data_IF_395979742552
#
_entry.id   IF_395979742552
#
_cell.length_a   1.000
_cell.length_b   1.000
_cell.length_c   1.000
_cell.angle_alpha   90.00
_cell.angle_beta   90.00
_cell.angle_gamma   90.00
#
_symmetry.space_group_name_H-M   'P 1'
#
loop_
_entity.id
_entity.type
_entity.pdbx_description
1 polymer ?
#
# COMPACT_ATOMS: atom_id res chain seq x y z
N UNK A 1 24.73 -18.38 -4.74
CA UNK A 1 24.85 -17.16 -6.10
C UNK A 1 23.40 -16.89 -6.69
N UNK A 2 23.26 -15.43 -6.55
CA UNK A 2 22.37 -14.68 -6.88
C UNK A 2 22.16 -14.32 -8.22
N UNK A 3 21.94 -14.75 -9.65
CA UNK A 3 22.57 -14.70 -10.87
C UNK A 3 22.28 -13.24 -11.17
N UNK A 4 23.76 -13.10 -11.91
CA UNK A 4 23.79 -11.65 -12.00
C UNK A 4 22.50 -10.40 -13.35
N UNK A 5 21.80 -11.12 -13.63
CA UNK A 5 20.35 -10.50 -14.44
C UNK A 5 19.28 -10.67 -13.27
N UNK A 6 19.74 -10.73 -11.77
CA UNK A 6 18.86 -10.44 -11.07
C UNK A 6 19.31 -8.94 -10.22
N UNK A 7 20.75 -8.53 -10.03
CA UNK A 7 20.91 -8.00 -9.25
C UNK A 7 21.36 -6.63 -10.57
N UNK A 8 21.72 -6.58 -11.88
CA UNK A 8 21.10 -5.67 -12.62
C UNK A 8 19.66 -4.85 -12.16
N UNK A 9 18.51 -5.58 -12.13
CA UNK A 9 17.39 -5.75 -12.26
C UNK A 9 16.96 -4.65 -10.56
N UNK A 10 17.97 -5.50 -9.79
CA UNK A 10 17.71 -4.37 -8.37
C UNK A 10 18.48 -3.42 -8.55
N UNK A 11 19.46 -2.53 -9.63
CA UNK A 11 20.30 -1.99 -9.20
C UNK A 11 19.16 -0.73 -9.45
N UNK A 12 18.61 -1.16 -11.16
CA UNK A 12 17.93 -0.31 -11.65
C UNK A 12 16.60 0.17 -11.02
N UNK A 13 15.64 -0.76 -10.09
CA UNK A 13 14.68 -0.54 -9.35
C UNK A 13 15.13 0.39 -8.08
N UNK A 14 16.02 0.26 -7.48
CA UNK A 14 16.35 0.91 -6.69
C UNK A 14 16.95 2.32 -7.24
N UNK A 15 17.67 2.47 -8.53
CA UNK A 15 17.72 3.94 -8.97
C UNK A 15 16.24 4.73 -9.45
N UNK A 16 15.44 3.69 -9.97
CA UNK A 16 13.92 4.33 -10.23
C UNK A 16 13.36 5.02 -8.70
N UNK A 17 13.11 4.43 -7.86
CA UNK A 17 13.24 4.83 -6.34
C UNK A 17 13.78 5.92 -5.67
N UNK A 18 14.97 5.50 -5.58
CA UNK A 18 15.60 7.60 -5.40
C UNK A 18 15.54 8.39 -6.36
N UNK A 19 14.61 7.68 -7.73
CA UNK A 19 14.72 9.26 -8.53
C UNK A 19 13.46 9.79 -8.24
N UNK A 20 12.22 8.53 -7.74
CA UNK A 20 11.53 9.40 -7.32
C UNK A 20 11.40 9.91 -5.87
N UNK A 21 12.01 9.93 -4.80
CA UNK A 21 11.63 10.08 -4.01
C UNK A 21 12.91 11.33 -3.27
N UNK A 22 14.05 11.52 -4.43
CA UNK A 22 14.47 12.85 -4.89
C UNK A 22 13.53 14.09 -4.68
N UNK A 23 12.58 14.60 -5.18
CA UNK A 23 11.92 15.89 -5.12
C UNK A 23 11.52 15.91 -3.85
N UNK A 24 10.71 14.33 -2.83
CA UNK A 24 10.44 14.67 -1.60
C UNK A 24 11.65 15.02 -0.32
N UNK A 25 12.89 14.41 -0.80
CA UNK A 25 13.79 14.95 -0.28
C UNK A 25 14.08 16.25 -0.17
N UNK A 26 13.76 17.03 -1.32
CA UNK A 26 14.41 18.30 -1.92
C UNK A 26 13.31 18.97 -1.16
N UNK A 27 11.54 19.33 -1.17
CA UNK A 27 10.85 19.96 -0.75
C UNK A 27 10.59 19.39 0.51
N UNK A 28 9.97 17.88 0.74
CA UNK A 28 9.74 17.68 2.10
C UNK A 28 10.67 17.12 3.02
N UNK A 29 11.49 17.34 3.82
CA UNK A 29 12.56 16.97 4.50
C UNK A 29 11.96 16.54 6.21
N UNK A 30 11.10 17.64 5.82
CA UNK A 30 9.69 17.89 7.79
C UNK A 30 9.59 16.36 7.74
N UNK A 31 8.76 16.41 6.48
CA UNK A 31 7.38 15.44 6.47
C UNK A 31 8.41 14.12 6.00
N UNK A 32 9.47 13.82 5.55
CA UNK A 32 9.89 12.84 5.44
C UNK A 32 10.56 11.68 6.63
N UNK A 33 11.27 12.92 7.77
CA UNK A 33 11.36 12.61 9.15
C UNK A 33 10.40 12.13 9.85
N UNK A 34 9.35 13.29 9.79
CA UNK A 34 8.00 12.65 10.49
C UNK A 34 7.14 11.29 10.84
N UNK A 35 7.11 11.43 9.18
CA UNK A 35 6.52 10.02 8.60
C UNK A 35 7.44 8.77 9.17
N UNK A 36 9.14 9.14 8.50
CA UNK A 36 9.84 7.45 9.44
C UNK A 36 9.55 7.85 11.20
N UNK A 37 9.78 8.97 11.61
CA UNK A 37 9.45 8.76 13.39
C UNK A 37 7.85 8.12 13.46
N UNK A 38 7.07 8.65 13.02
CA UNK A 38 5.31 8.21 13.39
C UNK A 38 5.66 6.93 13.29
N UNK A 39 5.89 6.26 12.02
CA UNK A 39 5.78 4.97 11.36
C UNK A 39 6.96 3.68 11.74
N UNK A 40 7.92 4.19 12.10
CA UNK A 40 8.84 3.22 12.88
C UNK A 40 8.83 3.33 14.27
N UNK A 41 8.87 4.52 14.93
CA UNK A 41 8.38 4.75 16.36
C UNK A 41 7.31 4.28 17.15
N UNK A 42 6.39 5.28 16.69
CA UNK A 42 4.78 5.62 17.12
C UNK A 42 4.15 3.90 16.93
N UNK A 43 3.75 3.52 15.62
CA UNK A 43 2.79 2.24 15.14
C UNK A 43 3.58 1.17 16.14
N UNK A 44 4.81 0.59 16.09
CA UNK A 44 5.49 -0.55 16.83
C UNK A 44 5.24 -0.13 18.23
N UNK A 45 5.67 1.03 18.70
CA UNK A 45 5.66 1.06 20.22
C UNK A 45 4.10 1.21 20.31
N UNK A 46 2.78 1.33 19.82
CA UNK A 46 1.44 1.52 20.37
C UNK A 46 1.13 0.07 20.32
N UNK A 47 1.65 -0.76 19.08
CA UNK A 47 1.31 -2.58 19.11
C UNK A 47 1.82 -3.07 20.21
N UNK A 48 3.50 -2.42 20.80
CA UNK A 48 3.94 -3.18 21.97
C UNK A 48 3.04 -3.26 23.01
N UNK A 49 2.58 -2.03 23.75
CA UNK A 49 1.53 -1.70 24.92
C UNK A 49 0.23 -2.27 24.70
N UNK A 50 -0.28 -2.36 23.85
CA UNK A 50 -1.51 -3.05 23.11
C UNK A 50 -1.02 -4.59 23.34
N UNK A 51 -0.21 -5.47 22.91
CA UNK A 51 -0.13 -6.59 22.87
C UNK A 51 0.59 -7.09 24.09
N UNK A 52 1.37 -5.96 25.12
CA UNK A 52 1.73 -6.45 26.15
C UNK A 52 0.86 -6.14 27.98
N UNK A 53 -0.46 -5.32 27.46
CA UNK A 53 -1.35 -5.17 28.13
C UNK A 53 -2.07 -6.34 29.08
N UNK A 54 -2.58 -7.00 28.37
CA UNK A 54 -3.30 -8.36 28.83
C UNK A 54 -2.47 -8.89 29.73
N UNK A 55 -1.60 -9.60 29.26
CA UNK A 55 0.32 -10.05 30.39
C UNK A 55 0.65 -9.48 31.35
N UNK A 56 0.88 -7.84 31.63
CA UNK A 56 0.81 -7.21 32.78
C UNK A 56 -0.09 -7.13 33.69
N UNK A 57 -1.52 -7.27 33.14
CA UNK A 57 -2.60 -7.07 34.57
C UNK A 57 -2.66 -8.78 35.07
N UNK A 58 -2.41 -9.40 34.19
CA UNK A 58 -2.06 -10.79 34.72
C UNK A 58 -1.29 -11.53 35.60
N UNK A 59 0.06 -10.86 35.41
CA UNK A 59 1.15 -10.43 36.08
C UNK A 59 0.98 -9.80 37.28
N UNK A 60 0.27 -9.25 37.62
CA UNK A 60 0.00 -8.10 38.75
C UNK A 60 -1.34 -9.05 39.61
N UNK A 61 -2.08 -9.65 39.10
CA UNK A 61 -2.91 -10.66 39.59
C UNK A 61 -2.26 -12.24 40.36
N UNK A 62 -1.10 -12.55 39.47
CA UNK A 62 -0.24 -13.53 40.22
C UNK A 62 0.59 -13.08 41.09
N UNK A 63 0.98 -11.96 41.14
CA UNK A 63 1.66 -11.76 42.42
C UNK A 63 0.94 -11.14 43.07
N UNK A 64 -0.60 -11.55 43.30
CA UNK A 64 -1.59 -11.22 44.27
C UNK A 64 -1.55 -9.42 45.38
N UNK A 65 -1.24 -9.06 44.10
CA UNK A 65 -1.65 -7.28 44.39
C UNK A 65 -2.95 -7.06 44.38
N UNK A 66 -3.11 -5.57 44.84
CA UNK A 66 -4.65 -5.12 45.00
C UNK A 66 -5.50 -4.98 43.71
N UNK A 67 -6.46 -5.34 43.41
CA UNK A 67 -7.24 -5.37 42.12
C UNK A 67 -6.89 -3.64 41.42
N UNK A 68 -7.09 -3.04 42.35
CA UNK A 68 -6.60 -1.25 42.11
C UNK A 68 -5.29 -1.18 41.53
N UNK A 69 -4.20 -1.46 42.44
CA UNK A 69 -3.32 -1.90 40.78
C UNK A 69 -2.79 -2.75 39.78
N UNK A 70 -3.76 -3.53 39.97
CA UNK A 70 -3.73 -4.48 38.01
C UNK A 70 -4.44 -3.40 37.46
N UNK A 71 -5.70 -2.91 37.91
CA UNK A 71 -6.52 -1.74 36.87
C UNK A 71 -5.81 -0.90 36.61
N UNK A 72 -5.09 0.01 37.54
CA UNK A 72 -4.34 1.41 37.47
C UNK A 72 -3.06 0.57 36.22
N UNK A 73 -2.37 -0.24 35.99
CA UNK A 73 -1.80 -0.39 35.36
C UNK A 73 -2.48 -0.86 34.10
N UNK A 74 -3.04 -1.87 33.86
CA UNK A 74 -3.91 -2.00 32.37
C UNK A 74 -4.57 -0.38 31.99
N UNK A 75 -5.06 0.67 32.33
CA UNK A 75 -5.19 2.14 32.28
C UNK A 75 -3.82 2.30 32.05
N UNK A 76 -2.82 2.59 32.41
CA UNK A 76 -1.43 2.74 32.20
C UNK A 76 -1.29 2.49 30.58
N UNK A 77 -1.25 1.53 30.22
CA UNK A 77 -0.72 0.99 29.28
C UNK A 77 -1.82 1.13 28.31
N UNK A 78 -3.26 0.74 28.21
CA UNK A 78 -4.08 1.37 27.59
C UNK A 78 -3.77 3.19 26.87
N UNK A 79 -3.51 4.05 28.04
CA UNK A 79 -3.58 5.29 28.02
C UNK A 79 -2.43 5.55 26.98
N UNK A 80 -1.25 4.88 26.98
CA UNK A 80 0.31 5.01 26.51
C UNK A 80 -0.15 4.27 24.78
N UNK A 81 -0.98 3.54 24.61
CA UNK A 81 -1.13 2.79 23.26
C UNK A 81 -2.24 3.94 22.51
N UNK A 82 -3.09 4.28 23.18
CA UNK A 82 -4.32 5.39 22.91
C UNK A 82 -3.36 6.66 22.20
N UNK A 83 -2.25 7.27 23.61
CA UNK A 83 -1.91 8.43 23.05
C UNK A 83 -0.79 8.46 21.66
N UNK A 84 -0.20 7.38 21.59
CA UNK A 84 0.35 6.88 20.83
C UNK A 84 -0.12 6.60 19.19
N UNK A 85 -0.94 6.24 19.30
CA UNK A 85 -2.17 5.87 18.33
C UNK A 85 -2.67 7.48 17.92
N UNK A 86 -2.71 8.21 18.43
CA UNK A 86 -3.57 9.66 18.69
C UNK A 86 -2.25 10.52 17.79
N UNK A 87 -1.15 10.28 18.48
CA UNK A 87 -0.45 11.12 18.30
C UNK A 87 0.33 10.70 16.18
N UNK A 88 0.10 9.43 15.88
CA UNK A 88 0.27 8.93 14.92
C UNK A 88 -0.72 9.46 13.67
N UNK A 89 -2.17 9.68 14.47
CA UNK A 89 -3.25 9.84 13.23
C UNK A 89 -3.25 10.80 13.07
N UNK A 90 -3.13 11.59 14.30
CA UNK A 90 -2.94 13.43 14.04
C UNK A 90 -1.81 13.82 12.95
N UNK A 91 -0.90 13.24 13.38
CA UNK A 91 -0.17 13.26 11.81
C UNK A 91 -0.30 12.67 10.81
N UNK A 92 -0.76 11.29 10.71
CA UNK A 92 -1.10 11.00 9.18
C UNK A 92 -2.44 11.46 8.60
N UNK A 93 -3.45 11.78 9.33
CA UNK A 93 -4.94 12.50 8.92
C UNK A 93 -4.94 13.80 8.62
N UNK A 94 -3.90 14.76 9.50
CA UNK A 94 -3.86 16.09 9.29
C UNK A 94 -2.96 16.41 8.76
N UNK A 95 -1.99 16.04 9.27
CA UNK A 95 -0.42 16.94 8.84
C UNK A 95 0.02 16.22 7.21
N UNK A 96 0.19 15.08 7.60
CA UNK A 96 0.61 14.26 6.25
C UNK A 96 -0.70 14.61 4.77
N UNK A 97 -1.31 14.70 5.08
CA UNK A 97 -2.35 14.85 4.27
C UNK A 97 -1.89 16.10 3.74
N UNK A 98 -2.39 17.23 4.24
CA UNK A 98 -2.37 18.73 3.78
C UNK A 98 -0.99 18.44 3.21
N UNK A 99 0.13 18.48 3.86
CA UNK A 99 1.48 18.80 3.37
C UNK A 99 2.24 18.05 2.18
N UNK A 100 1.43 16.88 1.86
CA UNK A 100 1.43 15.87 0.42
C UNK A 100 0.83 16.67 -0.30
N UNK A 101 -0.14 17.29 -0.56
CA UNK A 101 -1.03 18.41 -1.58
C UNK A 101 -0.23 19.15 -2.04
N UNK A 102 0.84 20.31 -0.98
CA UNK A 102 1.22 21.29 -1.39
C UNK A 102 2.38 20.60 -1.49
N UNK A 103 3.75 19.56 -0.96
CA UNK A 103 4.38 19.31 -2.08
C UNK A 103 4.09 19.00 -3.36
N UNK A 104 3.17 18.02 -3.57
CA UNK A 104 2.82 17.32 -4.81
C UNK A 104 2.48 18.61 -5.86
N UNK A 105 1.65 19.75 -5.63
CA UNK A 105 1.70 20.87 -6.43
C UNK A 105 2.90 21.52 -7.02
N UNK A 106 4.10 21.42 -5.84
CA UNK A 106 5.46 22.00 -6.06
C UNK A 106 6.16 21.21 -6.83
N UNK A 107 6.12 19.74 -6.76
CA UNK A 107 6.67 19.32 -8.17
C UNK A 107 6.30 18.78 -9.07
N UNK A 108 4.75 19.24 -9.39
CA UNK A 108 3.59 19.51 -10.44
C UNK A 108 4.15 20.68 -11.05
N UNK A 109 4.31 21.97 -10.25
CA UNK A 109 4.73 23.03 -10.59
C UNK A 109 6.26 23.29 -11.49
N UNK A 110 7.11 22.01 -10.84
CA UNK A 110 8.52 22.12 -11.16
C UNK A 110 8.35 21.26 -12.52
N UNK A 111 7.48 20.51 -12.69
CA UNK A 111 7.60 19.72 -14.19
C UNK A 111 7.12 20.48 -15.56
N UNK A 112 5.80 21.61 -15.07
CA UNK A 112 5.39 22.52 -16.27
C UNK A 112 6.26 23.53 -16.43
N UNK A 113 7.59 24.31 -15.20
CA UNK A 113 8.30 24.98 -15.56
C UNK A 113 9.54 24.02 -16.58
N UNK A 114 9.91 23.13 -16.23
CA UNK A 114 11.07 22.68 -17.30
C UNK A 114 10.18 22.08 -18.62
N UNK A 115 8.85 21.92 -18.65
CA UNK A 115 8.30 21.75 -20.47
C UNK A 115 8.14 23.10 -21.06
N UNK A 116 8.07 24.10 -20.01
CA UNK A 116 8.05 25.27 -20.48
C UNK A 116 9.58 26.03 -20.90
N UNK A 117 10.86 25.36 -20.70
CA UNK A 117 11.97 25.88 -20.77
C UNK A 117 12.49 24.56 -22.51
N UNK A 118 11.80 23.62 -22.70
CA UNK A 118 11.65 22.76 -23.92
C UNK A 118 11.72 22.99 -24.78
N UNK A 119 12.34 22.63 -26.12
CA UNK A 119 11.86 23.22 -27.45
C UNK A 119 10.81 22.95 -28.02
N UNK A 120 9.87 23.83 -28.79
CA UNK A 120 8.97 23.49 -29.36
C UNK A 120 8.74 21.83 -30.19
N UNK A 121 10.35 22.17 -30.58
CA UNK A 121 10.18 20.77 -31.85
C UNK A 121 9.96 19.51 -30.69
N UNK A 122 10.15 19.56 -29.65
CA UNK A 122 9.72 17.85 -29.01
C UNK A 122 8.74 17.46 -28.93
N UNK A 123 7.67 18.49 -28.93
CA UNK A 123 5.80 18.36 -28.78
C UNK A 123 5.47 17.82 -30.51
N UNK A 124 5.83 17.89 -31.24
CA UNK A 124 5.78 17.57 -32.16
C UNK A 124 5.97 16.06 -32.47
N UNK A 125 6.61 15.42 -31.79
CA UNK A 125 6.91 13.99 -31.23
C UNK A 125 6.29 13.57 -31.01
N UNK A 126 4.94 12.54 -31.05
CA UNK A 126 4.45 11.39 -30.63
C UNK A 126 4.62 11.27 -29.23
N UNK A 127 5.71 10.68 -29.20
CA UNK A 127 6.57 9.58 -28.28
C UNK A 127 6.78 10.58 -27.36
N UNK A 128 7.56 11.73 -27.53
CA UNK A 128 7.86 12.92 -26.27
C UNK A 128 6.61 12.94 -25.90
N UNK A 129 5.47 13.39 -26.63
CA UNK A 129 3.84 14.05 -26.04
C UNK A 129 3.36 12.90 -25.15
N UNK A 130 3.78 11.57 -25.26
CA UNK A 130 2.94 10.54 -24.62
C UNK A 130 3.46 10.49 -23.59
N UNK A 131 4.59 10.76 -23.19
CA UNK A 131 6.01 10.41 -22.18
C UNK A 131 5.60 11.76 -21.08
N UNK A 132 5.21 12.87 -21.94
CA UNK A 132 5.40 14.12 -20.99
C UNK A 132 4.53 13.65 -20.06
N UNK A 133 2.99 13.59 -20.95
CA UNK A 133 1.38 13.32 -20.55
C UNK A 133 1.49 12.31 -19.69
N UNK A 134 2.39 11.71 -19.30
CA UNK A 134 2.25 10.24 -18.34
C UNK A 134 2.65 10.89 -17.28
N UNK A 135 3.73 11.55 -17.60
CA UNK A 135 4.45 11.98 -16.50
C UNK A 135 3.91 13.16 -15.83
N UNK A 136 3.34 14.01 -16.39
CA UNK A 136 2.53 15.29 -16.06
C UNK A 136 1.42 14.59 -14.74
N UNK A 137 0.79 13.91 -15.68
CA UNK A 137 -0.60 13.02 -14.63
C UNK A 137 -0.28 12.18 -13.67
N UNK A 138 1.04 11.57 -14.03
CA UNK A 138 1.13 10.52 -12.80
C UNK A 138 2.28 10.09 -12.21
N UNK A 139 3.64 10.85 -12.14
CA UNK A 139 4.79 11.18 -11.42
C UNK A 139 4.58 11.92 -10.33
N UNK A 140 3.48 13.22 -9.78
CA UNK A 140 3.51 13.30 -8.33
C UNK A 140 2.41 12.56 -7.81
N UNK A 141 1.54 11.50 -7.76
CA UNK A 141 1.02 10.39 -7.31
C UNK A 141 1.28 9.00 -7.08
N UNK A 142 2.19 9.06 -8.15
CA UNK A 142 3.14 7.66 -8.15
C UNK A 142 4.12 7.97 -7.11
N UNK A 143 5.22 8.93 -7.25
CA UNK A 143 6.01 9.47 -6.17
C UNK A 143 5.80 9.56 -4.70
N UNK A 144 3.93 9.66 -4.36
CA UNK A 144 3.81 9.72 -3.11
C UNK A 144 3.40 8.28 -2.79
N UNK A 145 2.91 7.88 -3.45
CA UNK A 145 2.19 6.27 -3.38
C UNK A 145 3.77 5.60 -2.56
N UNK A 146 4.82 6.12 -3.71
CA UNK A 146 6.05 5.26 -3.59
C UNK A 146 6.79 5.42 -2.26
N UNK A 147 6.74 6.70 -1.56
CA UNK A 147 7.08 7.09 -0.51
C UNK A 147 6.48 5.86 0.78
N UNK A 148 4.97 6.61 0.57
CA UNK A 148 3.74 5.63 1.66
C UNK A 148 4.39 3.99 1.87
N UNK A 149 4.64 3.62 0.38
CA UNK A 149 4.65 1.94 0.62
C UNK A 149 6.40 1.93 1.65
N UNK A 150 7.11 2.53 0.83
CA UNK A 150 8.83 2.15 1.68
C UNK A 150 8.45 3.11 2.88
N UNK A 151 7.52 3.42 3.55
CA UNK A 151 7.26 3.68 5.23
C UNK A 151 6.63 2.64 5.83
N UNK A 152 5.78 2.13 4.87
CA UNK A 152 4.78 0.99 5.15
C UNK A 152 5.81 -0.36 5.66
N UNK A 153 6.67 -0.13 4.89
CA UNK A 153 7.83 -1.58 4.61
C UNK A 153 8.46 -1.28 5.94
N UNK A 154 9.30 -0.07 6.20
CA UNK A 154 9.89 -0.02 7.52
C UNK A 154 8.98 -0.04 8.64
N UNK A 155 7.82 0.53 8.82
CA UNK A 155 6.73 -0.16 9.94
C UNK A 155 6.67 -1.68 10.21
N UNK A 156 6.76 -1.80 8.95
CA UNK A 156 6.39 -3.95 8.87
C UNK A 156 7.68 -3.76 9.72
N UNK A 157 8.94 -3.72 8.95
CA UNK A 157 10.01 -4.66 9.73
C UNK A 157 9.96 -4.30 11.06
N UNK A 158 10.25 -2.59 11.60
CA UNK A 158 9.64 -2.43 13.08
C UNK A 158 9.23 -3.10 13.67
N UNK A 159 7.35 -3.42 13.01
CA UNK A 159 6.89 -4.63 13.94
C UNK A 159 7.58 -5.87 14.08
N UNK A 160 7.74 -6.36 12.98
CA UNK A 160 8.55 -7.63 12.78
C UNK A 160 9.81 -7.68 14.27
N UNK A 161 10.49 -7.05 14.14
CA UNK A 161 11.75 -7.09 14.91
C UNK A 161 10.75 -6.96 16.44
N UNK A 162 9.72 -5.73 16.99
CA UNK A 162 9.60 -5.93 18.07
C UNK A 162 8.46 -7.17 18.89
N UNK A 163 7.44 -7.12 17.39
CA UNK A 163 6.88 -8.66 17.60
C UNK A 163 7.51 -10.11 17.75
N UNK A 164 8.50 -10.31 16.75
CA UNK A 164 9.52 -11.11 17.12
C UNK A 164 10.00 -11.08 18.40
N UNK A 165 10.75 -10.66 18.90
CA UNK A 165 11.03 -10.42 20.45
C UNK A 165 10.57 -10.51 21.44
N UNK A 166 9.26 -10.19 21.33
CA UNK A 166 8.16 -10.53 22.36
C UNK A 166 7.77 -11.97 22.18
N UNK A 167 7.31 -12.62 20.75
CA UNK A 167 6.90 -14.06 20.62
C UNK A 167 8.36 -14.74 21.07
N UNK A 168 9.39 -14.46 20.97
CA UNK A 168 10.77 -15.39 21.41
C UNK A 168 11.31 -15.63 22.59
N UNK A 169 10.58 -14.39 22.98
CA UNK A 169 10.64 -14.22 24.67
C UNK A 169 10.11 -15.69 25.43
N UNK A 170 8.93 -16.07 24.87
CA UNK A 170 7.73 -16.85 25.45
C UNK A 170 8.08 -18.51 24.83
N UNK A 171 8.58 -18.32 23.95
CA UNK A 171 9.87 -20.28 23.68
C UNK A 171 10.07 -19.89 22.12
N UNK A 172 10.84 -20.61 21.70
CA UNK A 172 11.26 -20.49 20.14
C UNK A 172 10.65 -21.68 19.36
N UNK A 173 10.11 -22.18 19.89
CA UNK A 173 8.95 -23.12 19.22
C UNK A 173 7.44 -22.20 18.66
N UNK A 174 7.36 -21.64 19.31
CA UNK A 174 6.59 -20.64 18.96
C UNK A 174 6.98 -19.21 17.62
N UNK A 175 7.95 -19.03 18.13
CA UNK A 175 8.29 -18.83 17.15
C UNK A 175 8.53 -19.31 15.63
N UNK A 176 9.15 -20.10 15.59
CA UNK A 176 9.00 -21.45 13.95
C UNK A 176 7.87 -21.31 13.74
N UNK A 177 6.78 -21.68 14.57
CA UNK A 177 5.55 -21.66 14.21
C UNK A 177 5.02 -20.46 13.16
N UNK A 178 5.23 -19.05 14.14
CA UNK A 178 4.77 -18.17 13.52
C UNK A 178 5.48 -17.66 12.34
N UNK A 179 6.92 -18.10 11.84
CA UNK A 179 7.59 -17.58 11.23
C UNK A 179 6.94 -18.27 10.18
N UNK A 180 6.92 -19.63 10.53
CA UNK A 180 6.04 -20.82 9.12
C UNK A 180 5.17 -20.34 8.62
N UNK A 181 4.25 -19.85 9.56
CA UNK A 181 2.60 -19.28 9.04
C UNK A 181 2.78 -18.24 8.16
N UNK A 182 3.92 -17.18 8.81
CA UNK A 182 3.93 -16.10 8.16
C UNK A 182 4.59 -15.74 7.09
N UNK A 183 5.56 -16.73 6.37
CA UNK A 183 6.04 -17.44 5.22
C UNK A 183 5.21 -17.81 4.47
N UNK A 184 4.17 -18.73 4.96
CA UNK A 184 3.08 -18.75 4.04
C UNK A 184 2.25 -17.93 3.27
N UNK A 185 1.56 -16.94 4.53
CA UNK A 185 0.72 -15.79 4.08
C UNK A 185 1.72 -15.13 3.08
N UNK A 186 2.90 -14.29 3.24
CA UNK A 186 3.97 -14.22 2.54
C UNK A 186 4.25 -14.79 1.05
N UNK A 187 4.14 -15.83 0.96
CA UNK A 187 3.66 -16.46 -0.44
C UNK A 187 2.82 -16.48 -1.05
N UNK A 188 1.69 -16.49 -0.45
CA UNK A 188 0.39 -16.62 -0.90
C UNK A 188 -0.18 -14.83 -1.60
N UNK A 189 0.44 -13.73 -0.90
CA UNK A 189 0.56 -12.41 -1.33
C UNK A 189 1.24 -12.74 -2.41
N UNK A 190 2.76 -12.67 -2.61
CA UNK A 190 3.39 -12.29 -3.50
C UNK A 190 2.88 -13.42 -4.79
N UNK A 191 2.14 -14.48 -4.88
CA UNK A 191 0.89 -15.00 -5.97
C UNK A 191 -0.20 -14.25 -6.15
N UNK A 192 -0.69 -13.74 -5.18
CA UNK A 192 -1.74 -12.95 -5.27
C UNK A 192 -1.36 -11.73 -6.45
N UNK A 193 -0.37 -11.03 -5.77
CA UNK A 193 -0.06 -10.07 -6.56
C UNK A 193 0.38 -10.12 -7.94
N UNK A 194 0.48 -11.36 -8.34
CA UNK A 194 1.12 -11.63 -9.77
C UNK A 194 0.01 -12.18 -10.56
N UNK A 195 -0.86 -13.00 -10.09
CA UNK A 195 -2.25 -13.38 -10.53
C UNK A 195 -3.40 -11.36 -11.20
N UNK A 196 -3.15 -10.36 -9.83
CA UNK A 196 -3.56 -9.19 -9.79
C UNK A 196 -3.11 -8.60 -11.31
N UNK A 197 -1.37 -8.43 -11.54
CA UNK A 197 -0.94 -7.71 -12.40
C UNK A 197 -1.17 -8.76 -13.59
N UNK A 198 -1.39 -9.96 -13.99
CA UNK A 198 -1.86 -10.52 -14.99
C UNK A 198 -3.65 -10.41 -15.61
N UNK A 199 -4.40 -9.97 -14.56
CA UNK A 199 -5.49 -9.62 -14.81
C UNK A 199 -5.25 -8.52 -14.92
N UNK A 200 -4.69 -7.45 -14.75
CA UNK A 200 -4.52 -5.49 -14.64
C UNK A 200 -3.96 -5.72 -16.20
N UNK A 201 -3.51 -6.46 -16.33
CA UNK A 201 -2.69 -6.48 -17.99
C UNK A 201 -3.45 -6.89 -18.98
N UNK A 202 -4.32 -7.72 -18.83
CA UNK A 202 -5.35 -8.18 -19.70
C UNK A 202 -6.68 -7.35 -19.87
N UNK A 203 -6.93 -6.58 -19.19
CA UNK A 203 -7.83 -5.75 -19.11
C UNK A 203 -7.65 -4.72 -20.24
N UNK A 204 -6.18 -3.92 -19.93
CA UNK A 204 -5.69 -2.44 -20.61
C UNK A 204 -6.36 -2.39 -21.49
N UNK A 205 -6.14 -3.49 -23.02
CA UNK A 205 -6.88 -2.93 -24.23
C UNK A 205 -8.42 -2.70 -23.66
N UNK A 206 -9.20 -3.41 -23.15
CA UNK A 206 -10.92 -3.21 -22.96
C UNK A 206 -10.91 -1.90 -22.20
N UNK A 207 -10.07 -1.78 -21.23
CA UNK A 207 -10.19 -0.25 -20.23
C UNK A 207 -9.81 0.93 -21.31
N UNK A 208 -8.92 0.84 -22.12
CA UNK A 208 -8.93 1.93 -23.27
C UNK A 208 -9.99 1.75 -23.99
N UNK A 209 -10.29 1.23 -24.62
CA UNK A 209 -11.45 0.86 -25.94
C UNK A 209 -12.73 1.79 -24.96
N UNK A 210 -13.16 1.03 -23.29
CA UNK A 210 -13.91 1.97 -22.27
C UNK A 210 -14.02 3.02 -22.05
N UNK A 211 -12.77 3.62 -22.06
CA UNK A 211 -12.54 5.17 -21.30
C UNK A 211 -12.21 6.00 -22.72
N UNK A 212 -12.09 5.63 -23.87
CA UNK A 212 -12.17 6.52 -25.04
C UNK A 212 -13.24 6.65 -25.66
N UNK A 213 -14.61 5.45 -24.97
CA UNK A 213 -15.93 6.02 -25.26
C UNK A 213 -16.59 6.74 -24.50
N UNK A 214 -16.13 6.79 -23.50
CA UNK A 214 -17.04 7.53 -22.05
C UNK A 214 -16.51 8.64 -22.65
N UNK A 215 -15.30 9.51 -22.79
CA UNK A 215 -14.91 10.71 -23.14
C UNK A 215 -15.56 11.14 -24.52
N UNK A 216 -15.83 9.97 -25.35
CA UNK A 216 -17.47 10.61 -26.64
C UNK A 216 -18.46 11.04 -26.28
N UNK A 217 -18.39 10.15 -25.17
CA UNK A 217 -20.04 10.72 -24.42
C UNK A 217 -19.73 11.64 -23.57
N UNK A 218 -18.71 12.28 -23.11
CA UNK A 218 -18.88 14.02 -22.01
C UNK A 218 -18.05 14.71 -22.77
N UNK A 219 -17.62 14.38 -24.39
CA UNK A 219 -17.22 15.43 -25.04
C UNK A 219 -17.87 16.49 -25.68
N UNK A 220 -18.14 18.10 -25.29
CA UNK A 220 -19.48 18.46 -25.60
C UNK A 220 -19.65 19.12 -27.26
N UNK A 221 -18.19 18.56 -28.14
CA UNK A 221 -18.17 18.86 -29.54
C UNK A 221 -18.84 17.44 -29.95
N UNK A 222 -18.25 16.16 -29.45
CA UNK A 222 -18.87 14.55 -29.64
C UNK A 222 -19.91 14.66 -29.82
N UNK A 223 -20.65 14.94 -28.61
CA UNK A 223 -21.99 14.72 -28.18
C UNK A 223 -23.25 15.58 -29.44
N UNK A 224 -22.68 16.85 -30.01
CA UNK A 224 -23.63 17.38 -30.79
C UNK A 224 -23.95 16.03 -31.98
N UNK A 225 -22.18 15.69 -32.45
CA UNK A 225 -22.36 14.64 -33.81
C UNK A 225 -23.04 13.85 -33.43
N UNK A 226 -23.07 12.85 -31.78
CA UNK A 226 -23.69 12.24 -31.71
C UNK A 226 -25.02 11.60 -31.80
N UNK A 227 -25.70 13.16 -31.20
CA UNK A 227 -26.98 13.17 -31.92
C UNK A 227 -27.93 12.85 -32.93
N UNK A 228 -26.52 14.13 -33.80
CA UNK A 228 -26.84 14.30 -35.30
C UNK A 228 -26.78 12.96 -36.18
N UNK A 229 -25.84 11.98 -35.64
CA UNK A 229 -25.57 10.50 -36.61
C UNK A 229 -26.01 9.53 -36.02
N UNK A 230 -26.28 8.36 -36.38
CA UNK A 230 -27.32 7.19 -35.89
C UNK A 230 -26.39 6.25 -35.81
N UNK A 231 -25.02 6.60 -35.10
CA UNK A 231 -23.87 6.07 -34.50
C UNK A 231 -24.07 5.70 -32.87
N UNK A 232 -25.25 5.85 -32.23
CA UNK A 232 -25.63 5.62 -31.18
C UNK A 232 -25.26 4.01 -30.91
N UNK A 233 -26.22 3.43 -31.88
CA UNK A 233 -26.38 2.27 -31.12
C UNK A 233 -25.02 0.89 -31.47
N UNK A 234 -24.19 1.46 -32.69
CA UNK A 234 -22.64 0.67 -32.69
C UNK A 234 -21.86 0.91 -31.39
N UNK A 235 -22.19 2.28 -30.93
CA UNK A 235 -21.20 2.26 -30.03
C UNK A 235 -21.71 2.11 -28.76
N UNK A 236 -22.78 1.80 -28.12
CA UNK A 236 -23.10 0.88 -26.90
C UNK A 236 -22.72 -0.54 -27.41
N UNK A 237 -23.20 -0.89 -28.39
CA UNK A 237 -22.37 -2.05 -28.68
C UNK A 237 -21.14 -2.55 -28.30
N UNK A 238 -19.94 -1.61 -28.89
CA UNK A 238 -18.54 -1.55 -28.25
C UNK A 238 -18.50 -1.75 -26.76
N UNK A 239 -19.17 -0.91 -26.05
CA UNK A 239 -19.16 -0.50 -24.35
C UNK A 239 -19.73 -2.33 -23.87
N UNK A 240 -20.74 -2.46 -24.27
CA UNK A 240 -20.97 -3.28 -23.84
C UNK A 240 -20.28 -4.40 -24.20
N UNK A 241 -19.81 -4.59 -24.80
CA UNK A 241 -18.71 -5.66 -25.48
C UNK A 241 -17.23 -5.17 -24.47
N UNK A 242 -17.22 -4.41 -24.19
CA UNK A 242 -16.09 -4.06 -23.84
C UNK A 242 -16.36 -4.72 -21.90
N UNK A 243 -17.32 -4.02 -21.43
CA UNK A 243 -18.01 -4.54 -20.43
C UNK A 243 -18.21 -6.05 -19.99
N UNK A 244 -18.35 -6.79 -21.03
CA UNK A 244 -18.62 -8.23 -21.13
C UNK A 244 -17.01 -9.01 -21.08
N UNK A 245 -16.93 -8.34 -22.29
CA UNK A 245 -15.37 -8.69 -21.97
C UNK A 245 -14.18 -8.69 -20.48
N UNK A 246 -14.22 -7.37 -19.81
CA UNK A 246 -13.53 -7.70 -18.38
C UNK A 246 -14.54 -8.44 -17.78
N UNK A 247 -15.71 -8.64 -17.59
CA UNK A 247 -16.54 -9.13 -16.70
C UNK A 247 -15.76 -11.05 -16.91
N UNK A 248 -15.73 -11.49 -18.19
CA UNK A 248 -14.93 -12.53 -18.36
C UNK A 248 -13.77 -12.66 -17.80
N UNK A 249 -12.82 -11.95 -18.10
CA UNK A 249 -11.52 -11.52 -17.41
C UNK A 249 -11.58 -11.84 -15.80
N UNK A 250 -12.64 -11.17 -15.33
CA UNK A 250 -12.85 -11.35 -13.69
C UNK A 250 -13.19 -12.26 -13.08
N UNK A 251 -14.43 -13.04 -14.05
CA UNK A 251 -14.55 -14.38 -13.74
C UNK A 251 -13.60 -15.30 -13.46
N UNK A 252 -12.61 -14.95 -14.68
CA UNK A 252 -11.44 -16.22 -14.95
C UNK A 252 -10.54 -16.06 -14.00
N UNK A 253 -10.05 -14.98 -13.66
CA UNK A 253 -8.87 -14.66 -12.42
C UNK A 253 -9.62 -14.53 -11.08
N UNK A 254 -10.81 -14.22 -10.86
CA UNK A 254 -11.64 -14.08 -9.49
C UNK A 254 -11.16 -15.67 -9.08
N UNK A 255 -11.72 -16.56 -9.65
CA UNK A 255 -11.84 -17.91 -9.00
C UNK A 255 -10.37 -18.30 -8.30
N UNK A 256 -9.29 -17.45 -8.76
CA UNK A 256 -7.70 -17.83 -8.40
C UNK A 256 -7.72 -16.95 -7.21
N UNK A 257 -7.59 -15.70 -7.11
CA UNK A 257 -7.85 -14.99 -6.38
C UNK A 257 -8.34 -15.10 -5.24
N UNK A 258 -10.20 -15.54 -5.08
CA UNK A 258 -10.57 -16.48 -4.16
C UNK A 258 -10.00 -17.03 -3.25
N UNK A 259 -9.41 -18.58 -3.83
CA UNK A 259 -9.02 -19.45 -3.26
C UNK A 259 -7.31 -19.08 -2.90
N UNK A 260 -6.68 -18.07 -3.45
CA UNK A 260 -5.23 -17.66 -2.10
C UNK A 260 -5.88 -17.11 -1.24
N UNK A 261 -6.95 -16.40 -1.39
CA UNK A 261 -7.52 -15.07 -0.17
C UNK A 261 -8.16 -16.26 1.15
N UNK A 262 -8.54 -17.18 0.71
CA UNK A 262 -9.31 -18.45 1.73
C UNK A 262 -7.51 -19.05 1.85
N UNK A 263 -7.27 -19.70 1.56
CA UNK A 263 -5.49 -20.10 2.20
C UNK A 263 -5.16 -18.99 2.84
N UNK A 264 -4.76 -17.95 2.66
CA UNK A 264 -4.08 -16.80 3.23
C UNK A 264 -5.03 -16.77 4.81
N UNK A 265 -5.89 -16.42 4.49
CA UNK A 265 -7.17 -16.54 5.61
C UNK A 265 -7.19 -17.25 6.71
N UNK A 266 -7.04 -18.88 5.99
CA UNK A 266 -7.01 -19.71 7.05
C UNK A 266 -5.68 -19.83 7.51
N UNK A 267 -4.22 -19.72 6.43
CA UNK A 267 -3.07 -19.76 7.51
C UNK A 267 -3.21 -18.27 8.60
N UNK A 268 -3.71 -17.23 8.57
CA UNK A 268 -3.91 -16.32 9.42
C UNK A 268 -4.87 -16.87 10.65
N UNK A 269 -5.83 -17.84 10.29
CA UNK A 269 -6.53 -18.06 12.03
C UNK A 269 -6.01 -19.42 12.46
N UNK A 270 -4.81 -19.71 11.38
CA UNK A 270 -4.26 -20.81 12.26
C UNK A 270 -3.07 -20.36 13.07
N UNK A 271 -2.87 -19.18 12.96
CA UNK A 271 -1.82 -18.09 13.88
C UNK A 271 -2.51 -17.96 14.73
N UNK A 272 -3.70 -16.88 15.06
CA UNK A 272 -4.10 -16.89 15.87
C UNK A 272 -4.68 -17.52 16.93
N UNK A 273 -5.08 -19.21 16.38
CA UNK A 273 -5.49 -19.86 17.39
C UNK A 273 -4.26 -20.69 17.97
N UNK A 274 -3.19 -20.55 17.14
CA UNK A 274 -2.01 -21.80 17.74
C UNK A 274 -1.44 -20.95 18.57
N UNK A 275 -1.39 -19.75 18.90
CA UNK A 275 -0.76 -19.13 19.67
C UNK A 275 -1.18 -19.35 21.18
N UNK A 276 -2.53 -19.53 21.21
CA UNK A 276 -3.59 -19.57 22.97
C UNK A 276 -3.57 -21.18 23.14
N UNK A 277 -3.37 -21.67 22.24
CA UNK A 277 -3.41 -23.31 22.30
C UNK A 277 -1.96 -23.44 23.19
N UNK A 278 -1.02 -23.07 22.18
CA UNK A 278 0.86 -23.19 22.98
C UNK A 278 0.54 -22.96 24.47
N UNK A 279 -0.06 -21.40 24.61
CA UNK A 279 0.11 -21.04 25.81
C UNK A 279 -0.49 -21.79 27.15
N UNK A 280 -1.58 -21.99 26.40
CA UNK A 280 -2.40 -23.19 27.09
C UNK A 280 -2.09 -23.86 27.55
N UNK A 281 -1.11 -25.19 26.72
CA UNK A 281 -0.66 -26.30 27.03
C UNK A 281 1.14 -26.49 27.65
N UNK A 282 1.68 -25.06 27.97
CA UNK A 282 2.92 -24.93 28.37
C UNK A 282 2.81 -24.39 29.92
#
# INVERSE_FOLDING_TARGET
MIPEKTVGKLRQGWGSICFLLAPWWKYGKTLMVGSFISSVLFVPAAGYFSATLAQAVIEMIEAGKPFEAAFLTGLTYLLLALALNLLHAVYEDFYLRWKKQEIEGTIERSIYEKALMVDYRHFDDPSYFDSYKLTTEKFASQSSETLQNLFSLLSGVAKCIVYGALIASQGVALLLIVLGCSAFVAYAQIYWSRVSVERETAMVNDQRKADYLRRLFFDHTAVADLRASNIKKPLFSLFDGSVKSRAEIYRKYGAKEFLTDILANLAQLGTTFAVPVYVAWG
#
